data_IF_522547494292
#
_entry.id   IF_522547494292
#
_cell.length_a   1.000
_cell.length_b   1.000
_cell.length_c   1.000
_cell.angle_alpha   90.00
_cell.angle_beta   90.00
_cell.angle_gamma   90.00
#
_symmetry.space_group_name_H-M   'P 1'
#
loop_
_entity.id
_entity.type
_entity.pdbx_description
1 polymer ?
#
# COMPACT_ATOMS: atom_id res chain seq x y z
N UNK A 1 9.76 -5.05 -9.90
CA UNK A 1 9.14 -4.63 -8.86
C UNK A 1 8.31 -2.91 -9.62
N UNK A 2 8.36 -2.48 -10.83
CA UNK A 2 7.79 -1.44 -11.33
C UNK A 2 7.06 -2.02 -11.91
N UNK A 3 6.96 -2.65 -12.83
CA UNK A 3 5.52 -3.66 -13.53
C UNK A 3 4.54 -4.05 -12.70
N UNK A 4 4.61 -4.61 -11.21
CA UNK A 4 3.59 -4.73 -10.09
C UNK A 4 3.09 -3.76 -9.84
N UNK A 5 3.84 -2.53 -9.29
CA UNK A 5 3.50 -1.34 -9.07
C UNK A 5 2.17 -1.33 -9.96
N UNK A 6 2.46 -1.19 -11.39
CA UNK A 6 1.75 -0.19 -12.56
C UNK A 6 0.58 -1.18 -12.28
N UNK A 7 0.81 -2.40 -12.73
CA UNK A 7 -0.63 -3.14 -12.16
C UNK A 7 -1.39 -3.70 -11.50
N UNK A 8 -0.61 -3.04 -10.50
CA UNK A 8 -1.92 -2.98 -8.88
C UNK A 8 -2.44 -1.99 -9.04
N UNK A 9 -1.96 -0.75 -9.53
CA UNK A 9 -2.43 1.08 -9.86
C UNK A 9 -3.84 0.55 -10.55
N UNK A 10 -3.70 0.06 -12.07
CA UNK A 10 -4.70 -0.60 -12.88
C UNK A 10 -5.57 -0.90 -12.14
N UNK A 11 -5.23 -2.28 -11.20
CA UNK A 11 -6.70 -2.71 -10.83
C UNK A 11 -7.13 -1.87 -9.38
N UNK A 12 -6.34 -1.59 -8.97
CA UNK A 12 -6.37 -0.01 -7.79
C UNK A 12 -8.35 0.56 -8.77
N UNK A 13 -7.81 1.46 -9.78
CA UNK A 13 -8.78 2.00 -10.60
C UNK A 13 -10.01 1.31 -10.98
N UNK A 14 -9.54 0.07 -11.55
CA UNK A 14 -10.82 -1.35 -11.64
C UNK A 14 -11.79 -1.36 -10.74
N UNK A 15 -10.72 -1.02 -9.73
CA UNK A 15 -11.94 -1.59 -8.57
C UNK A 15 -12.91 -0.30 -8.13
N UNK A 16 -12.36 0.64 -7.83
CA UNK A 16 -12.75 2.33 -7.92
C UNK A 16 -14.04 2.11 -8.94
N UNK A 17 -14.04 2.16 -10.27
CA UNK A 17 -15.23 1.86 -10.74
C UNK A 17 -16.14 0.53 -10.99
N UNK A 18 -15.89 -0.84 -10.01
CA UNK A 18 -16.75 -1.53 -9.73
C UNK A 18 -17.22 -1.25 -8.37
N UNK A 19 -16.77 -0.24 -7.15
CA UNK A 19 -17.33 -0.14 -6.31
C UNK A 19 -18.19 1.19 -6.56
N UNK A 20 -18.12 2.14 -7.44
CA UNK A 20 -19.18 3.18 -8.01
C UNK A 20 -20.00 1.72 -8.66
N UNK A 21 -19.90 1.17 -9.52
CA UNK A 21 -20.67 0.66 -9.65
C UNK A 21 -21.58 -0.38 -8.94
N UNK A 22 -21.48 -0.52 -7.73
CA UNK A 22 -21.58 -1.54 -6.45
C UNK A 22 -21.14 -2.72 -7.13
N UNK A 23 -20.67 -3.55 -7.75
CA UNK A 23 -19.94 -4.61 -7.79
C UNK A 23 -19.08 -5.52 -6.62
N UNK A 24 -19.57 -6.32 -6.29
CA UNK A 24 -19.17 -7.07 -4.84
C UNK A 24 -17.45 -7.15 -5.64
N UNK A 25 -17.26 -7.97 -6.38
CA UNK A 25 -15.89 -7.90 -6.58
C UNK A 25 -14.72 -7.44 -6.78
N UNK A 26 -15.22 -5.59 -6.10
CA UNK A 26 -14.05 -4.94 -5.72
C UNK A 26 -13.05 -4.84 -5.09
N UNK A 27 -13.80 -5.97 -3.77
CA UNK A 27 -12.65 -6.13 -2.41
C UNK A 27 -11.84 -7.42 -3.18
N UNK A 28 -12.11 -8.29 -4.12
CA UNK A 28 -11.65 -9.07 -4.64
C UNK A 28 -10.22 -8.49 -5.40
N UNK A 29 -10.69 -7.44 -6.35
CA UNK A 29 -9.72 -6.42 -7.04
C UNK A 29 -8.76 -5.97 -6.50
N UNK A 30 -9.12 -5.52 -5.59
CA UNK A 30 -8.00 -5.19 -4.24
C UNK A 30 -7.10 -6.04 -3.58
N UNK A 31 -7.58 -6.85 -3.08
CA UNK A 31 -6.66 -8.20 -2.89
C UNK A 31 -5.76 -8.16 -4.19
N UNK A 32 -6.11 -8.30 -5.17
CA UNK A 32 -5.38 -8.92 -6.23
C UNK A 32 -4.02 -7.64 -6.20
N UNK A 33 -4.38 -6.31 -5.91
CA UNK A 33 -4.13 -5.08 -6.67
C UNK A 33 -3.12 -5.21 -5.69
N UNK A 34 -3.09 -5.50 -4.05
CA UNK A 34 -2.13 -5.66 -2.62
C UNK A 34 -1.42 -6.64 -3.26
N UNK A 35 -1.90 -7.96 -3.72
CA UNK A 35 -0.74 -8.70 -3.78
C UNK A 35 0.70 -8.45 -4.45
N UNK A 36 0.20 -7.50 -5.49
CA UNK A 36 1.44 -7.46 -6.64
C UNK A 36 1.86 -5.64 -6.04
N UNK A 37 1.31 -5.15 -5.49
CA UNK A 37 2.15 -3.87 -4.36
C UNK A 37 2.74 -4.60 -3.72
N UNK A 38 2.43 -5.40 -2.57
CA UNK A 38 3.42 -5.77 -1.78
C UNK A 38 4.47 -6.83 -2.41
N UNK A 39 4.54 -7.40 -3.72
CA UNK A 39 5.63 -7.95 -4.24
C UNK A 39 6.70 -6.39 -4.65
N UNK A 40 6.08 -5.86 -5.38
CA UNK A 40 7.16 -4.80 -5.69
C UNK A 40 7.32 -4.12 -3.81
N UNK A 41 6.61 -3.96 -3.00
CA UNK A 41 7.53 -3.32 -1.99
C UNK A 41 8.25 -4.15 -0.91
N UNK A 42 8.48 -5.49 -1.04
CA UNK A 42 8.84 -6.38 -0.44
C UNK A 42 9.94 -6.74 -1.38
N UNK A 43 10.31 -6.31 -2.65
CA UNK A 43 11.36 -6.91 -3.60
C UNK A 43 12.45 -5.16 -2.82
N UNK A 44 11.70 -4.43 -2.84
CA UNK A 44 13.15 -3.08 -2.03
C UNK A 44 12.92 -3.51 -0.70
N UNK A 45 12.61 -4.14 0.18
CA UNK A 45 12.28 -3.77 1.75
C UNK A 45 13.55 -3.74 2.41
N UNK A 46 14.54 -4.62 1.56
CA UNK A 46 16.28 -4.29 2.51
C UNK A 46 16.91 -3.20 2.22
N UNK A 47 16.45 -2.95 0.97
CA UNK A 47 17.53 -1.62 0.52
C UNK A 47 16.72 -0.14 1.06
N UNK A 48 17.18 -0.27 2.31
CA UNK A 48 17.17 1.26 2.59
C UNK A 48 18.07 2.03 2.32
N UNK A 49 18.68 2.59 1.38
CA UNK A 49 19.35 3.24 1.19
C UNK A 49 18.71 4.86 0.75
N UNK A 50 19.27 5.88 0.16
CA UNK A 50 18.98 7.09 -0.45
C UNK A 50 18.58 6.64 -1.71
N UNK A 51 18.92 6.13 -2.44
CA UNK A 51 19.01 5.85 -3.80
C UNK A 51 17.90 5.06 -4.16
N UNK A 52 16.95 4.26 -3.63
CA UNK A 52 15.72 3.58 -3.54
C UNK A 52 15.02 4.21 -2.56
N UNK A 53 14.92 5.10 -2.03
CA UNK A 53 14.08 6.17 -1.54
C UNK A 53 14.06 7.59 -2.41
N UNK A 54 12.80 7.91 -2.90
CA UNK A 54 11.68 7.31 -2.03
C UNK A 54 10.44 6.39 -2.55
N UNK A 55 11.19 5.18 -3.54
CA UNK A 55 10.46 4.76 -4.49
C UNK A 55 10.41 3.21 -3.44
N UNK A 56 11.12 3.26 -2.51
CA UNK A 56 10.61 1.57 -1.50
C UNK A 56 9.56 2.53 -0.51
N UNK A 57 9.31 3.71 -0.13
CA UNK A 57 8.47 4.34 0.90
C UNK A 57 7.46 4.21 0.09
N UNK A 58 7.06 4.67 -1.51
CA UNK A 58 5.75 5.00 -2.09
C UNK A 58 5.27 3.23 -2.18
N UNK A 59 6.17 2.44 -2.78
CA UNK A 59 5.52 1.47 -1.96
C UNK A 59 5.02 0.87 -1.36
N UNK A 60 5.69 0.84 0.26
CA UNK A 60 4.90 0.47 1.12
C UNK A 60 3.80 1.39 1.31
N UNK A 61 3.71 2.74 1.04
CA UNK A 61 2.87 3.95 1.63
C UNK A 61 1.15 3.34 0.52
N UNK A 62 1.53 2.69 -0.93
CA UNK A 62 0.71 2.32 -1.19
C UNK A 62 0.27 1.00 -1.22
N UNK A 63 1.07 0.28 -0.74
CA UNK A 63 0.20 -1.49 -0.43
C UNK A 63 -0.33 -1.09 0.82
N UNK A 64 -0.08 0.20 1.83
CA UNK A 64 -1.20 0.12 3.23
C UNK A 64 -2.06 1.22 2.56
N UNK A 65 -2.15 1.43 2.08
CA UNK A 65 -3.61 2.35 1.45
C UNK A 65 -4.72 1.16 0.62
N UNK A 66 -3.74 0.68 -0.33
CA UNK A 66 -5.05 -0.82 -1.22
C UNK A 66 -5.02 -1.49 0.03
N UNK A 67 -4.28 -1.74 1.17
CA UNK A 67 -4.75 -2.57 2.41
C UNK A 67 -5.69 -2.23 3.33
N UNK A 68 -5.96 -0.89 3.37
CA UNK A 68 -6.91 0.08 4.52
C UNK A 68 -8.08 -0.51 3.51
N UNK A 69 -8.06 -0.05 1.95
CA UNK A 69 -9.37 -0.02 1.37
C UNK A 69 -10.21 -1.48 0.94
N UNK A 70 -9.10 -1.89 1.30
CA UNK A 70 -9.63 -3.51 1.15
C UNK A 70 -10.20 -3.85 2.66
N UNK A 71 -10.24 -3.36 3.57
CA UNK A 71 -10.44 -3.32 4.82
C UNK A 71 -9.60 -4.85 5.79
N UNK A 72 -8.19 -4.86 4.92
CA UNK A 72 -7.55 -5.71 5.39
C UNK A 72 -6.49 -4.87 6.93
N UNK A 73 -7.07 -4.27 7.66
CA UNK A 73 -6.67 -3.14 8.68
C UNK A 73 -5.13 -3.89 9.35
N UNK A 74 -5.02 -5.10 9.55
CA UNK A 74 -3.97 -5.64 10.12
C UNK A 74 -2.74 -5.92 9.02
N UNK A 75 -2.90 -6.15 7.81
CA UNK A 75 -1.81 -6.57 6.77
C UNK A 75 -1.39 -4.61 6.38
N UNK A 76 -2.60 -3.62 6.54
CA UNK A 76 -2.04 -2.78 6.35
C UNK A 76 -0.95 -1.80 7.49
N UNK A 77 -1.57 -2.01 8.95
CA UNK A 77 -0.68 -1.69 9.65
C UNK A 77 1.06 -2.35 9.50
N UNK A 78 0.85 -3.43 9.32
CA UNK A 78 2.56 -4.25 9.12
C UNK A 78 3.37 -3.40 7.93
N UNK A 79 2.38 -3.47 6.95
CA UNK A 79 2.69 -2.84 5.93
C UNK A 79 3.32 -0.99 5.77
N UNK A 80 2.78 -0.52 6.26
CA UNK A 80 2.90 1.39 7.40
C UNK A 80 4.29 0.71 7.67
N UNK A 81 4.06 -0.33 9.65
CA UNK A 81 5.31 -0.57 10.06
C UNK A 81 6.71 -0.48 9.20
N UNK A 82 6.21 -1.84 8.32
CA UNK A 82 7.70 -1.74 7.28
C UNK A 82 8.40 -0.74 6.20
N UNK A 83 7.22 -0.09 5.66
CA UNK A 83 7.74 1.58 5.43
C UNK A 83 8.39 2.29 6.12
N UNK A 84 8.01 2.66 7.26
CA UNK A 84 8.83 3.27 8.30
C UNK A 84 9.95 2.98 8.84
N UNK A 85 10.21 1.90 8.56
CA UNK A 85 11.86 1.10 8.50
C UNK A 85 12.79 1.35 7.85
N UNK A 86 12.35 2.17 6.62
CA UNK A 86 13.45 2.70 5.79
C UNK A 86 13.80 4.26 6.71
N UNK A 87 14.30 4.84 6.08
CA UNK A 87 14.90 6.03 6.01
C UNK A 87 13.74 6.90 5.28
N UNK A 88 12.48 7.10 5.04
CA UNK A 88 11.68 7.40 4.18
C UNK A 88 11.62 8.98 3.97
N UNK A 89 11.80 9.33 2.86
CA UNK A 89 11.73 11.15 2.89
C UNK A 89 10.25 11.61 3.49
N UNK A 90 10.40 12.85 4.28
CA UNK A 90 9.63 13.43 4.89
C UNK A 90 8.24 13.34 4.81
N UNK A 91 7.98 13.67 3.50
CA UNK A 91 6.61 13.64 2.75
C UNK A 91 6.30 12.03 2.99
N UNK A 92 6.36 11.26 2.82
CA UNK A 92 6.13 9.52 2.56
C UNK A 92 5.95 9.40 4.51
N UNK A 93 7.39 9.78 5.26
CA UNK A 93 7.05 9.57 6.11
C UNK A 93 5.44 9.68 7.23
N UNK A 94 5.15 10.87 6.68
CA UNK A 94 3.87 11.87 7.11
C UNK A 94 3.13 10.65 6.95
N UNK A 95 3.19 10.38 5.58
CA UNK A 95 1.56 9.89 5.03
C UNK A 95 1.65 8.52 6.03
N UNK A 96 2.20 7.59 6.05
CA UNK A 96 2.92 6.17 6.27
C UNK A 96 2.02 6.51 7.68
N UNK A 97 2.81 7.85 8.50
CA UNK A 97 2.23 7.97 9.78
C UNK A 97 0.40 8.62 10.55
N UNK A 98 -0.15 9.25 8.88
CA UNK A 98 -1.53 9.27 8.89
C UNK A 98 -1.94 8.22 8.47
N UNK A 99 -1.40 7.42 7.95
CA UNK A 99 -1.93 5.87 7.80
C UNK A 99 -2.22 4.73 8.65
N UNK A 100 -1.31 4.89 9.37
CA UNK A 100 -1.13 4.36 10.97
C UNK A 100 -2.07 4.51 11.53
N UNK A 101 -2.48 6.27 11.66
CA UNK A 101 -3.21 6.78 12.60
C UNK A 101 -4.72 6.36 12.23
N UNK A 102 -4.94 6.33 10.87
CA UNK A 102 -6.16 6.22 10.77
C UNK A 102 -6.39 4.14 10.95
N UNK A 103 -5.71 3.78 10.65
CA UNK A 103 -5.52 2.08 10.65
C UNK A 103 -6.05 2.11 11.93
N UNK A 104 -5.54 2.48 13.35
CA UNK A 104 -5.63 2.50 14.84
C UNK A 104 -7.29 2.57 14.91
N UNK A 105 -7.79 3.78 14.55
CA UNK A 105 -8.80 4.10 14.80
C UNK A 105 -10.11 2.76 14.43
N UNK A 106 -9.76 2.22 13.23
CA UNK A 106 -10.64 0.85 12.54
C UNK A 106 -10.48 -0.42 13.38
N UNK A 107 -9.03 -0.69 14.46
CA UNK A 107 -8.92 -1.84 15.17
C UNK A 107 -9.10 -1.93 16.33
N UNK A 108 -9.55 -0.78 16.82
CA UNK A 108 -10.25 -0.57 18.08
C UNK A 108 -11.40 -1.14 18.66
#
# INVERSE_FOLDING_TARGET
MREKHDEAMRLCHQADEEQKAQNPNYKETLKKALLLEKEAAYALKDDKTREFEPTRGVFFRSACSIALDAELYNEAKELAQEGLKGDPFPEIKNELEELLKAIQEKIK
#
